data_IF_343704976289
#
_entry.id   IF_343704976289
#
_cell.length_a   1.000
_cell.length_b   1.000
_cell.length_c   1.000
_cell.angle_alpha   90.00
_cell.angle_beta   90.00
_cell.angle_gamma   90.00
#
_symmetry.space_group_name_H-M   'P 1'
#
loop_
_entity.id
_entity.type
_entity.pdbx_description
1 polymer ?
#
# COMPACT_ATOMS: atom_id res chain seq x y z
N UNK A 1 -2.75 -8.37 -23.03
CA UNK A 1 -2.72 -6.89 -22.76
C UNK A 1 -1.31 -6.42 -23.12
N UNK A 2 -1.21 -4.97 -23.50
CA UNK A 2 -0.10 -3.80 -23.66
C UNK A 2 0.57 -3.14 -22.98
N UNK A 3 1.49 -3.37 -21.99
CA UNK A 3 2.03 -3.05 -20.60
C UNK A 3 2.97 -1.64 -21.67
N UNK A 4 3.14 -0.48 -20.81
CA UNK A 4 3.46 0.59 -20.73
C UNK A 4 4.66 0.28 -20.08
N UNK A 5 6.47 1.06 -19.71
CA UNK A 5 7.05 0.79 -18.98
C UNK A 5 7.52 2.38 -19.31
N UNK A 6 7.74 3.03 -17.81
CA UNK A 6 9.02 4.06 -17.14
C UNK A 6 9.88 3.83 -17.20
N UNK A 7 10.93 3.82 -17.11
CA UNK A 7 12.34 4.20 -16.47
C UNK A 7 12.35 5.25 -15.05
N UNK A 8 12.31 5.11 -14.08
CA UNK A 8 12.88 5.86 -13.23
C UNK A 8 13.83 6.07 -12.24
N UNK A 9 13.86 7.88 -11.98
CA UNK A 9 15.09 8.20 -11.58
C UNK A 9 15.32 7.49 -10.25
N UNK A 10 17.27 8.18 -9.65
CA UNK A 10 17.63 7.41 -8.40
C UNK A 10 16.32 7.91 -7.27
N UNK A 11 16.27 6.68 -6.57
CA UNK A 11 15.49 7.28 -4.87
C UNK A 11 13.67 7.50 -5.86
N UNK A 12 13.05 7.68 -6.70
CA UNK A 12 12.05 8.13 -7.22
C UNK A 12 11.07 6.67 -6.68
N UNK A 13 10.16 7.15 -5.45
CA UNK A 13 9.15 5.96 -5.52
C UNK A 13 8.15 6.86 -5.13
N UNK A 14 6.59 6.43 -5.19
CA UNK A 14 5.43 6.77 -5.09
C UNK A 14 4.51 5.80 -4.70
N UNK A 15 3.41 6.13 -4.10
CA UNK A 15 2.06 5.21 -3.41
C UNK A 15 1.16 5.14 -4.40
N UNK A 16 1.15 6.53 -5.29
CA UNK A 16 -0.30 6.81 -6.17
C UNK A 16 0.62 7.43 -7.54
N UNK A 17 -0.13 6.61 -8.36
CA UNK A 17 -0.42 6.40 -9.83
C UNK A 17 -1.63 7.61 -10.37
N UNK A 18 -1.46 8.75 -11.27
CA UNK A 18 -2.73 9.47 -11.85
C UNK A 18 -2.72 9.41 -13.56
N UNK A 19 -3.39 8.50 -14.03
CA UNK A 19 -3.27 8.54 -15.31
C UNK A 19 -4.72 9.63 -15.75
N UNK A 20 -4.39 11.05 -16.46
CA UNK A 20 -5.10 11.73 -17.48
C UNK A 20 -6.37 12.01 -16.15
N UNK A 21 -5.38 12.43 -14.87
CA UNK A 21 -6.31 13.21 -14.17
C UNK A 21 -6.82 12.31 -13.10
N UNK A 22 -7.24 11.03 -12.90
CA UNK A 22 -7.62 9.88 -12.51
C UNK A 22 -6.80 9.12 -12.03
N UNK A 23 -6.89 8.68 -10.24
CA UNK A 23 -6.19 8.15 -9.42
C UNK A 23 -6.40 6.31 -10.37
N UNK A 24 -5.12 5.74 -10.36
CA UNK A 24 -5.10 4.16 -11.00
C UNK A 24 -4.75 3.58 -9.59
N UNK A 25 -5.08 2.08 -10.23
CA UNK A 25 -4.60 0.67 -9.34
C UNK A 25 -3.64 0.53 -9.04
N UNK A 26 -3.52 0.25 -7.67
CA UNK A 26 -1.50 -0.10 -7.61
C UNK A 26 -1.84 -1.89 -8.11
N UNK A 27 -1.21 -2.61 -8.28
CA UNK A 27 -1.31 -3.88 -8.98
C UNK A 27 -1.81 -4.61 -7.43
N UNK A 28 -2.69 -5.44 -7.43
CA UNK A 28 -2.75 -5.96 -6.09
C UNK A 28 -3.85 -7.55 -6.29
N UNK A 29 -3.54 -8.56 -5.58
CA UNK A 29 -4.35 -9.66 -5.21
C UNK A 29 -4.70 -9.88 -3.71
N UNK A 30 -6.01 -10.44 -3.87
CA UNK A 30 -6.64 -11.01 -4.86
C UNK A 30 -7.26 -9.91 -5.52
N UNK A 31 -7.90 -9.92 -6.87
CA UNK A 31 -8.77 -9.28 -7.39
C UNK A 31 -10.42 -8.96 -7.26
N UNK A 32 -10.89 -10.21 -6.68
CA UNK A 32 -11.96 -10.23 -6.16
C UNK A 32 -11.83 -10.64 -4.79
N UNK A 33 -12.59 -10.63 -3.28
CA UNK A 33 -12.35 -10.82 -2.31
C UNK A 33 -10.97 -10.05 -1.59
N UNK A 34 -10.70 -11.13 -0.55
CA UNK A 34 -9.50 -11.09 0.26
C UNK A 34 -9.05 -12.13 0.67
N UNK A 35 -7.63 -12.42 0.85
CA UNK A 35 -7.05 -13.43 1.52
C UNK A 35 -7.05 -13.65 2.79
N UNK A 36 -7.37 -14.22 3.26
CA UNK A 36 -6.78 -14.65 5.00
C UNK A 36 -5.95 -15.27 5.48
N UNK A 37 -5.18 -14.83 6.66
CA UNK A 37 -4.47 -15.52 7.25
C UNK A 37 -4.79 -16.82 7.88
N UNK A 38 -3.61 -17.53 7.54
CA UNK A 38 -3.82 -19.21 7.70
C UNK A 38 -3.51 -19.29 9.55
N UNK A 39 -2.55 -19.21 9.50
CA UNK A 39 -2.12 -18.77 11.21
C UNK A 39 -1.18 -17.87 11.67
N UNK A 40 -0.72 -17.25 12.88
CA UNK A 40 -0.23 -16.24 13.67
C UNK A 40 0.21 -17.12 14.57
N UNK A 41 1.78 -17.73 14.41
CA UNK A 41 2.59 -18.30 15.12
C UNK A 41 2.99 -17.45 16.32
N UNK A 42 2.35 -18.12 17.67
CA UNK A 42 2.40 -17.54 18.78
C UNK A 42 1.39 -16.46 19.54
N UNK A 43 0.50 -16.44 18.55
CA UNK A 43 -0.69 -15.48 18.69
C UNK A 43 -2.27 -16.36 18.32
N UNK A 44 -2.71 -16.75 19.37
CA UNK A 44 -3.94 -17.20 19.62
C UNK A 44 -4.92 -16.70 19.13
N UNK A 45 -6.42 -17.25 18.65
CA UNK A 45 -7.44 -16.14 18.33
C UNK A 45 -8.12 -15.24 19.31
N UNK A 46 -7.82 -15.98 20.59
CA UNK A 46 -8.52 -14.97 22.33
C UNK A 46 -7.26 -14.10 22.47
N UNK A 47 -6.50 -13.77 22.09
CA UNK A 47 -5.70 -12.49 22.19
C UNK A 47 -6.18 -10.93 21.93
N UNK A 48 -6.04 -10.19 23.29
CA UNK A 48 -6.20 -8.93 23.36
C UNK A 48 -6.30 -8.13 21.93
N UNK A 49 -7.15 -7.30 21.78
CA UNK A 49 -6.89 -6.25 20.44
C UNK A 49 -5.65 -6.24 20.02
N UNK A 50 -4.77 -5.55 21.09
CA UNK A 50 -3.76 -4.52 21.24
C UNK A 50 -2.17 -5.63 20.87
N UNK A 51 -2.47 -6.30 20.41
CA UNK A 51 -1.08 -7.54 20.70
C UNK A 51 -0.66 -6.99 19.43
N UNK A 52 0.02 -6.35 18.52
CA UNK A 52 1.08 -6.71 17.83
C UNK A 52 1.86 -7.71 17.38
N UNK A 53 1.59 -7.87 15.91
CA UNK A 53 2.66 -8.86 15.16
C UNK A 53 3.01 -8.80 14.08
N UNK A 54 4.67 -9.41 14.04
CA UNK A 54 4.99 -8.70 12.46
C UNK A 54 4.92 -9.93 11.74
N UNK A 55 4.56 -10.93 11.70
CA UNK A 55 4.27 -12.28 10.97
C UNK A 55 3.16 -13.12 11.12
N UNK A 56 2.85 -13.71 9.77
CA UNK A 56 1.94 -14.72 9.61
C UNK A 56 2.24 -15.46 8.78
N UNK A 57 1.55 -16.74 8.56
CA UNK A 57 1.41 -17.67 8.07
C UNK A 57 -0.20 -17.68 6.94
N UNK A 58 0.14 -17.64 5.66
CA UNK A 58 0.02 -17.19 4.16
C UNK A 58 -0.86 -18.42 3.97
N UNK A 59 -2.05 -18.86 3.44
CA UNK A 59 -2.23 -20.31 2.50
C UNK A 59 -1.76 -20.74 1.86
N UNK A 60 -1.80 -21.69 1.09
CA UNK A 60 -1.04 -22.16 -0.05
C UNK A 60 -1.80 -21.83 -1.01
N UNK A 61 -0.78 -21.51 -2.11
CA UNK A 61 -0.79 -20.56 -2.93
C UNK A 61 -1.80 -18.70 -3.16
N UNK A 62 -1.75 -18.48 -1.60
CA UNK A 62 -2.01 -17.29 -2.05
C UNK A 62 -0.74 -16.07 -2.22
N UNK A 63 0.36 -16.55 -1.84
CA UNK A 63 1.52 -15.69 -2.25
C UNK A 63 2.18 -16.49 -2.85
N UNK A 64 2.56 -16.04 -4.42
CA UNK A 64 4.10 -16.40 -4.97
C UNK A 64 4.70 -15.01 -5.77
N UNK A 65 5.22 -14.74 -5.18
CA UNK A 65 6.44 -13.49 -5.99
C UNK A 65 7.28 -13.87 -6.69
N UNK A 66 7.30 -13.34 -7.83
CA UNK A 66 8.57 -13.60 -8.59
C UNK A 66 9.62 -12.59 -9.15
N UNK A 67 9.31 -11.50 -8.68
CA UNK A 67 10.09 -10.45 -8.79
C UNK A 67 10.40 -9.79 -7.28
N UNK A 68 11.11 -8.45 -7.20
CA UNK A 68 11.52 -7.65 -5.68
C UNK A 68 10.59 -7.63 -5.12
N UNK A 69 10.66 -8.76 -4.13
CA UNK A 69 9.49 -8.92 -2.56
C UNK A 69 9.57 -7.90 -2.10
N UNK A 70 11.20 -6.82 -2.03
CA UNK A 70 10.99 -5.94 -0.76
C UNK A 70 10.17 -4.51 -1.03
N UNK A 71 9.49 -4.63 -2.56
CA UNK A 71 8.36 -3.26 -3.24
C UNK A 71 6.96 -4.36 -2.45
N UNK A 72 6.88 -5.44 -2.17
CA UNK A 72 5.63 -5.78 -2.03
C UNK A 72 4.88 -5.42 -0.35
N UNK A 73 3.90 -5.09 -0.55
CA UNK A 73 3.29 -4.68 1.38
C UNK A 73 1.86 -5.90 1.54
N UNK A 74 2.08 -6.16 1.78
CA UNK A 74 0.45 -6.82 2.95
C UNK A 74 -0.71 -5.44 3.37
N UNK A 75 -1.38 -5.19 2.87
CA UNK A 75 -2.42 -4.72 3.23
C UNK A 75 -3.80 -5.43 4.14
N UNK A 76 -3.43 -5.39 5.60
CA UNK A 76 -4.45 -6.09 6.82
C UNK A 76 -5.42 -5.55 6.67
N UNK A 77 -6.69 -5.80 6.91
CA UNK A 77 -8.06 -5.43 7.80
C UNK A 77 -8.21 -6.11 8.82
N UNK A 78 -8.74 -5.52 9.65
CA UNK A 78 -8.70 -5.62 11.22
C UNK A 78 -9.45 -5.00 11.84
N UNK A 79 -10.20 -5.17 12.63
CA UNK A 79 -10.87 -4.35 13.47
C UNK A 79 -11.93 -3.13 12.33
N UNK A 80 -11.65 -2.09 13.02
CA UNK A 80 -12.20 -0.75 12.79
C UNK A 80 -10.53 -0.55 11.36
N UNK A 81 -10.10 -0.64 11.27
CA UNK A 81 -9.06 -0.22 10.71
C UNK A 81 -8.01 -1.27 9.87
N UNK A 82 -7.06 -0.58 8.75
CA UNK A 82 -6.73 -1.14 7.88
C UNK A 82 -4.91 -0.76 7.83
N UNK A 83 -4.05 -1.44 7.74
CA UNK A 83 -2.78 -1.48 7.86
C UNK A 83 -1.97 -1.94 6.51
N UNK A 84 -0.82 -1.16 6.19
CA UNK A 84 -0.33 -1.72 4.80
C UNK A 84 1.38 -1.89 6.16
N UNK A 85 1.56 -3.28 5.69
CA UNK A 85 2.80 -4.00 5.85
C UNK A 85 3.80 -4.48 4.88
N UNK A 86 4.76 -3.92 4.88
CA UNK A 86 5.93 -3.56 3.86
C UNK A 86 6.53 -5.78 4.42
N UNK A 87 6.72 -5.87 3.17
CA UNK A 87 7.32 -7.14 3.27
C UNK A 87 9.04 -7.20 3.67
N UNK A 88 9.50 -7.66 4.52
CA UNK A 88 10.72 -8.13 4.98
C UNK A 88 11.66 -9.22 4.15
N UNK A 89 10.35 -10.36 4.35
CA UNK A 89 10.87 -11.85 3.94
C UNK A 89 9.93 -12.87 3.82
N UNK A 90 9.84 -13.38 2.96
CA UNK A 90 8.67 -14.99 3.00
C UNK A 90 9.54 -16.01 3.17
N UNK A 91 9.10 -17.15 3.21
CA UNK A 91 9.66 -18.73 3.21
C UNK A 91 8.64 -19.30 2.39
N UNK A 92 9.29 -19.99 1.11
CA UNK A 92 7.94 -20.53 0.37
C UNK A 92 7.39 -21.94 1.25
N UNK A 93 8.81 -22.15 2.19
CA UNK A 93 8.59 -24.02 2.65
C UNK A 93 7.43 -24.42 3.63
N UNK A 94 7.31 -22.80 4.53
CA UNK A 94 7.39 -22.78 6.11
C UNK A 94 5.89 -21.91 5.48
N UNK A 95 5.78 -21.21 4.58
CA UNK A 95 5.06 -19.95 4.33
C UNK A 95 4.74 -18.65 5.03
N UNK A 96 6.10 -18.46 5.68
CA UNK A 96 5.64 -17.53 7.10
C UNK A 96 6.27 -16.27 6.05
N UNK A 97 5.52 -15.86 6.45
CA UNK A 97 5.58 -13.85 6.01
C UNK A 97 5.81 -13.32 6.88
N UNK A 98 6.86 -12.58 7.17
CA UNK A 98 7.59 -11.61 7.57
C UNK A 98 7.51 -10.20 7.42
N UNK A 99 6.74 -9.03 8.14
CA UNK A 99 6.71 -7.44 7.69
C UNK A 99 8.16 -7.14 8.28
N UNK A 100 8.30 -5.53 7.95
CA UNK A 100 9.61 -5.21 8.37
C UNK A 100 9.17 -4.34 9.66
N UNK A 101 8.26 -4.20 10.09
CA UNK A 101 7.45 -3.79 11.06
C UNK A 101 6.01 -4.39 11.96
N UNK A 102 6.60 -4.68 13.02
CA UNK A 102 4.91 -5.06 13.41
C UNK A 102 3.23 -4.59 13.75
N UNK A 103 2.72 -4.88 13.25
CA UNK A 103 1.09 -4.35 13.01
C UNK A 103 0.78 -3.49 14.48
N UNK A 104 0.19 -2.55 14.13
CA UNK A 104 -0.59 -1.83 15.06
C UNK A 104 -1.46 -2.67 15.94
N UNK A 105 -2.37 -3.79 15.78
CA UNK A 105 -3.58 -4.56 16.28
C UNK A 105 -2.82 -5.97 16.11
N UNK A 106 -3.37 -6.95 16.90
CA UNK A 106 -3.71 -7.84 16.88
C UNK A 106 -4.08 -8.81 15.25
N UNK A 107 -3.61 -10.24 15.03
CA UNK A 107 -3.87 -10.11 13.05
C UNK A 107 -5.02 -10.92 13.43
N UNK A 108 -6.12 -10.73 13.98
CA UNK A 108 -7.36 -11.09 13.63
C UNK A 108 -8.95 -10.37 13.83
N UNK A 109 -9.90 -10.91 13.43
CA UNK A 109 -11.17 -10.22 13.27
C UNK A 109 -12.00 -9.49 14.52
N UNK A 110 -12.95 -8.83 14.34
CA UNK A 110 -13.04 -8.10 15.88
C UNK A 110 -13.97 -9.38 16.23
N UNK A 111 -14.35 -10.15 16.33
CA UNK A 111 -15.08 -11.44 16.52
C UNK A 111 -14.39 -12.51 16.97
N UNK A 112 -12.72 -12.26 17.12
CA UNK A 112 -11.63 -13.76 17.12
C UNK A 112 -12.17 -14.79 16.70
N UNK A 113 -13.03 -15.05 15.80
CA UNK A 113 -13.27 -16.07 15.27
C UNK A 113 -11.85 -16.68 14.07
N UNK A 114 -11.65 -15.70 12.95
CA UNK A 114 -10.33 -15.78 12.40
C UNK A 114 -9.43 -14.88 12.38
N UNK A 115 -8.45 -15.34 11.67
CA UNK A 115 -7.70 -14.37 11.46
C UNK A 115 -7.76 -12.83 10.61
N UNK A 116 -7.20 -12.07 10.78
CA UNK A 116 -7.15 -10.83 9.98
C UNK A 116 -7.11 -11.51 8.25
N UNK A 117 -8.26 -10.88 7.34
CA UNK A 117 -8.12 -10.44 5.60
C UNK A 117 -7.18 -9.70 5.32
N UNK A 118 -6.70 -9.92 3.93
CA UNK A 118 -5.55 -9.35 3.56
C UNK A 118 -5.44 -9.57 2.35
N UNK A 119 -4.81 -8.33 1.89
CA UNK A 119 -4.40 -8.24 -0.10
C UNK A 119 -2.90 -8.02 -0.06
N UNK A 120 -2.76 -8.49 -1.11
CA UNK A 120 -0.84 -8.70 -0.83
C UNK A 120 -0.86 -6.96 -2.48
N UNK A 121 -0.44 -6.16 -2.00
CA UNK A 121 -0.24 -4.59 -3.01
C UNK A 121 1.42 -4.89 -3.68
N UNK A 122 1.56 -3.76 -5.04
CA UNK A 122 2.42 -3.94 -5.42
C UNK A 122 3.07 -5.58 -6.11
N UNK A 123 2.00 -6.00 -6.20
CA UNK A 123 2.82 -7.70 -6.48
C UNK A 123 2.40 -7.91 -7.95
N UNK A 124 3.75 -7.93 -8.66
CA UNK A 124 4.13 -8.24 -9.94
C UNK A 124 3.01 -8.86 -10.57
N UNK A 125 2.55 -10.03 -9.86
CA UNK A 125 1.34 -10.52 -10.70
C UNK A 125 0.00 -10.75 -10.23
N UNK A 126 -0.05 -9.05 -9.65
CA UNK A 126 -1.17 -8.60 -9.36
C UNK A 126 -1.58 -7.59 -10.87
N UNK A 127 -0.69 -7.36 -11.35
CA UNK A 127 -1.01 -5.90 -12.93
C UNK A 127 -1.68 -7.42 -13.80
N UNK A 128 -2.66 -7.27 -13.81
CA UNK A 128 -3.91 -8.14 -14.77
C UNK A 128 -5.02 -7.45 -15.35
N UNK A 129 -5.45 -5.82 -14.72
CA UNK A 129 -6.62 -5.31 -15.45
C UNK A 129 -6.18 -4.12 -15.70
N UNK A 130 -6.72 -3.71 -17.20
CA UNK A 130 -6.50 -2.26 -17.14
C UNK A 130 -6.62 -1.13 -16.33
N UNK A 131 -5.27 0.05 -15.91
CA UNK A 131 -5.09 0.46 -15.05
C UNK A 131 -4.40 0.06 -14.11
N UNK A 132 -4.26 -1.04 -13.80
CA UNK A 132 -3.42 -1.42 -12.71
C UNK A 132 -1.57 -0.73 -13.34
N UNK A 133 -1.06 -0.85 -12.01
CA UNK A 133 0.27 -0.38 -12.10
C UNK A 133 1.17 -1.13 -11.09
N UNK A 134 2.60 -1.06 -11.59
CA UNK A 134 3.38 -1.64 -10.48
C UNK A 134 4.38 -1.23 -10.63
N UNK A 135 5.36 -0.80 -9.55
CA UNK A 135 6.88 -0.05 -9.43
C UNK A 135 7.51 -1.52 -9.29
N UNK A 136 9.24 -1.48 -9.78
CA UNK A 136 10.15 -2.36 -9.55
C UNK A 136 11.27 -1.14 -8.88
N UNK A 137 11.13 -1.09 -7.88
CA UNK A 137 12.37 -0.51 -7.43
C UNK A 137 13.84 -0.90 -7.86
N UNK A 138 13.98 -2.18 -7.58
CA UNK A 138 15.76 -2.69 -8.44
C UNK A 138 15.17 -2.45 -9.77
N UNK A 139 14.82 -2.41 -10.54
CA UNK A 139 14.56 -2.52 -12.26
C UNK A 139 14.31 -0.95 -12.11
N UNK A 140 14.73 0.13 -11.67
CA UNK A 140 13.91 1.44 -11.59
C UNK A 140 12.90 1.47 -12.71
N UNK A 141 11.66 1.09 -12.75
CA UNK A 141 10.71 0.39 -13.91
C UNK A 141 9.45 0.67 -13.40
N UNK A 142 8.43 1.55 -13.97
CA UNK A 142 6.96 1.51 -13.93
C UNK A 142 6.41 0.84 -14.36
N UNK A 143 5.42 0.02 -14.19
CA UNK A 143 4.55 -0.75 -15.30
C UNK A 143 3.34 -0.27 -15.47
N UNK A 144 2.38 -0.02 -16.08
CA UNK A 144 0.82 0.32 -16.32
C UNK A 144 0.21 -0.26 -17.81
N UNK A 145 -0.51 -0.99 -17.17
CA UNK A 145 -1.56 -1.37 -18.26
C UNK A 145 -2.46 -0.02 -18.19
N UNK A 146 -3.01 0.16 -19.86
CA UNK A 146 -3.54 1.10 -20.31
C UNK A 146 -5.07 0.92 -20.36
N UNK A 147 -5.94 2.24 -20.10
CA UNK A 147 -7.21 1.44 -20.01
C UNK A 147 -7.34 2.10 -21.29
N UNK A 148 -8.97 1.07 -21.58
CA UNK A 148 -9.23 1.38 -23.33
C UNK A 148 -9.13 2.67 -23.84
N UNK A 149 -8.31 2.83 -25.17
CA UNK A 149 -8.90 4.18 -25.99
C UNK A 149 -7.63 5.41 -25.12
N UNK A 150 -6.53 4.75 -24.23
CA UNK A 150 -5.49 5.06 -24.08
C UNK A 150 -4.42 5.36 -24.41
N UNK A 151 -3.37 6.85 -24.93
CA UNK A 151 -2.16 6.19 -25.74
C UNK A 151 -1.16 7.22 -26.01
N UNK A 152 0.01 6.13 -25.46
CA UNK A 152 0.85 7.00 -24.73
C UNK A 152 1.07 8.62 -25.31
N UNK A 153 1.19 9.10 -26.60
CA UNK A 153 1.31 10.05 -27.08
C UNK A 153 0.60 11.43 -26.85
N UNK A 154 -1.25 11.10 -26.46
CA UNK A 154 -1.95 11.57 -25.83
C UNK A 154 -2.18 11.59 -24.08
N UNK A 155 -1.77 10.59 -23.39
CA UNK A 155 -1.71 10.19 -21.66
C UNK A 155 -0.91 10.96 -21.02
N UNK A 156 -1.61 12.00 -20.40
CA UNK A 156 -0.52 12.28 -19.00
C UNK A 156 -0.88 11.95 -17.67
N UNK A 157 0.68 11.12 -17.75
CA UNK A 157 0.48 10.58 -16.30
C UNK A 157 1.81 11.08 -15.53
N UNK A 158 1.12 11.25 -14.07
CA UNK A 158 1.40 12.09 -12.34
C UNK A 158 1.57 10.95 -11.52
N UNK A 159 2.79 10.95 -11.07
CA UNK A 159 3.39 10.25 -10.07
C UNK A 159 3.65 11.48 -9.01
N UNK A 160 3.14 11.44 -7.73
CA UNK A 160 3.31 12.55 -6.96
C UNK A 160 4.21 11.85 -5.99
N UNK A 161 5.53 13.01 -6.01
CA UNK A 161 6.31 13.44 -4.97
C UNK A 161 6.42 13.88 -3.50
N UNK A 162 5.71 14.74 -3.74
CA UNK A 162 5.47 15.96 -2.64
C UNK A 162 4.03 14.81 -1.48
N UNK A 163 4.73 14.78 -0.04
CA UNK A 163 4.10 14.45 0.55
C UNK A 163 2.74 15.63 1.85
N UNK A 164 3.60 16.41 1.31
CA UNK A 164 2.85 17.78 1.95
C UNK A 164 2.72 19.37 0.89
N UNK A 165 1.72 20.12 0.96
CA UNK A 165 1.48 20.69 0.21
C UNK A 165 1.62 21.94 1.02
N UNK A 166 1.62 22.38 2.08
CA UNK A 166 2.11 23.61 2.54
C UNK A 166 3.02 23.27 4.13
N UNK A 167 4.09 23.93 4.28
CA UNK A 167 4.85 23.53 5.66
C UNK A 167 4.98 24.92 6.42
N UNK A 168 4.08 25.34 7.89
CA UNK A 168 3.47 26.52 7.68
C UNK A 168 4.06 26.78 9.70
N UNK A 169 4.75 27.39 10.13
CA UNK A 169 5.58 27.78 10.95
C UNK A 169 5.01 28.58 11.81
N UNK A 170 4.98 29.03 13.08
CA UNK A 170 4.68 30.38 13.75
C UNK A 170 4.25 31.03 12.75
N UNK A 171 3.28 31.38 11.82
CA UNK A 171 2.59 31.94 11.52
C UNK A 171 1.26 32.55 12.14
N UNK A 172 1.04 33.97 11.46
CA UNK A 172 -0.50 34.40 12.45
C UNK A 172 -0.91 34.84 11.20
N UNK A 173 -2.48 35.01 11.21
CA UNK A 173 -3.58 35.83 10.40
C UNK A 173 -3.26 35.40 8.90
N UNK A 174 -2.82 33.89 8.29
CA UNK A 174 -2.35 33.57 7.82
C UNK A 174 -4.07 32.91 6.66
N UNK A 175 -3.94 33.67 5.72
CA UNK A 175 -5.37 33.04 4.63
C UNK A 175 -4.70 32.27 3.36
N UNK A 176 -5.20 31.34 3.33
CA UNK A 176 -4.87 30.67 2.07
C UNK A 176 -6.61 30.39 0.96
N UNK A 177 -6.19 30.84 0.46
CA UNK A 177 -7.53 31.37 -0.77
C UNK A 177 -7.53 30.99 -1.98
N UNK A 178 -8.45 30.05 -2.64
CA UNK A 178 -8.41 29.83 -4.45
C UNK A 178 -7.50 29.38 -4.70
N UNK A 179 -7.06 28.83 -4.17
CA UNK A 179 -6.06 27.37 -3.81
C UNK A 179 -6.78 25.66 -4.61
N UNK A 180 -6.01 25.33 -5.73
CA UNK A 180 -6.61 23.91 -6.30
C UNK A 180 -4.95 23.13 -5.59
N UNK A 181 -5.31 21.99 -4.48
CA UNK A 181 -3.99 21.07 -4.11
C UNK A 181 -4.75 19.99 -4.75
N UNK A 182 -3.90 18.85 -5.47
CA UNK A 182 -3.94 17.49 -5.93
C UNK A 182 -3.05 16.88 -6.66
N UNK A 183 -2.99 15.50 -6.62
CA UNK A 183 -2.00 14.71 -7.12
C UNK A 183 -0.98 14.62 -5.95
N UNK A 184 -0.79 14.68 -4.62
CA UNK A 184 -0.23 14.31 -3.59
C UNK A 184 0.20 12.79 -3.19
N UNK A 185 1.42 12.93 -2.75
CA UNK A 185 1.40 11.07 -2.15
C UNK A 185 1.20 11.59 -0.98
N UNK A 186 1.55 9.91 -0.35
CA UNK A 186 0.95 9.97 1.02
C UNK A 186 2.15 8.67 1.62
N UNK A 187 2.77 9.45 2.90
CA UNK A 187 4.02 8.49 3.07
C UNK A 187 3.45 7.53 4.04
N UNK A 188 3.90 6.19 4.42
CA UNK A 188 3.68 5.28 5.17
C UNK A 188 5.05 5.54 6.22
N UNK A 189 4.25 6.40 6.90
CA UNK A 189 5.24 7.10 8.15
C UNK A 189 4.49 6.56 9.17
N UNK A 190 5.16 5.82 10.46
CA UNK A 190 4.47 6.72 11.80
C UNK A 190 3.93 7.59 11.93
N UNK A 191 2.54 7.98 11.50
CA UNK A 191 1.75 9.37 11.82
C UNK A 191 2.08 9.37 13.38
N UNK A 192 3.32 9.96 14.14
CA UNK A 192 3.11 10.42 15.48
C UNK A 192 1.97 11.47 15.09
N UNK A 193 0.76 11.30 15.50
CA UNK A 193 -0.53 12.47 15.50
C UNK A 193 -0.03 12.81 16.97
N UNK A 194 0.40 13.88 17.21
CA UNK A 194 1.28 14.73 18.16
C UNK A 194 -0.26 15.56 18.27
N UNK A 195 -1.48 15.30 18.12
CA UNK A 195 -2.67 15.99 18.44
C UNK A 195 -2.22 17.05 19.44
N UNK A 196 -1.88 18.12 18.70
CA UNK A 196 -2.16 19.51 19.15
C UNK A 196 -4.15 19.92 18.99
N UNK A 197 -4.39 19.87 19.45
CA UNK A 197 -5.82 20.57 19.45
C UNK A 197 -5.76 21.45 18.45
N UNK A 198 -7.03 21.20 17.04
CA UNK A 198 -8.02 22.18 16.00
C UNK A 198 -8.73 23.11 17.36
N UNK A 199 -8.01 24.01 17.64
CA UNK A 199 -9.16 25.25 18.07
C UNK A 199 -10.17 25.60 16.96
N UNK A 200 -10.94 25.41 17.01
CA UNK A 200 -12.20 25.61 15.82
C UNK A 200 -12.38 27.22 16.64
N UNK A 201 -12.37 27.92 15.36
CA UNK A 201 -13.02 29.33 15.30
C UNK A 201 -14.33 29.69 14.83
#
# INVERSE_FOLDING_TARGET
>A
LRCWTAHLGDGEYFNSLFVNGARRTRAYLPKKDYYYIEDVPGQPLDLPFNVPGDRFIVKAGDFKPTRNLRDVQVHVFHYWSDELMPVLSYDPETRLLISDHPSHYTLHDDLKQHYAKYRIENLFEGLTEPGDWYIDRAEKTLYYLPMDGEMIENTSVVAPVCEQAFDIHDSRDLTIDNVTIRHFDWAVHEVSVQGQGSTQA
#
